data_IF_841245973919
#
_entry.id   IF_841245973919
#
_cell.length_a   1.000
_cell.length_b   1.000
_cell.length_c   1.000
_cell.angle_alpha   90.00
_cell.angle_beta   90.00
_cell.angle_gamma   90.00
#
_symmetry.space_group_name_H-M   'P 1'
#
loop_
_entity.id
_entity.type
_entity.pdbx_description
1 polymer ?
#
# COMPACT_ATOMS: atom_id res chain seq x y z
N UNK A 1 -58.39 -31.35 -29.96
CA UNK A 1 -56.99 -30.34 -30.20
C UNK A 1 -56.15 -29.89 -28.98
N UNK A 2 -55.21 -29.53 -28.28
CA UNK A 2 -54.27 -29.20 -27.68
C UNK A 2 -53.66 -30.05 -27.19
N UNK A 3 -52.10 -30.52 -27.54
CA UNK A 3 -51.36 -30.81 -26.84
C UNK A 3 -50.35 -29.86 -25.91
N UNK A 4 -49.96 -29.90 -25.06
CA UNK A 4 -49.31 -29.13 -23.67
C UNK A 4 -47.75 -29.69 -24.17
N UNK A 5 -46.95 -29.04 -25.05
CA UNK A 5 -45.50 -29.30 -24.71
C UNK A 5 -44.93 -28.59 -23.79
N UNK A 6 -44.71 -29.27 -22.91
CA UNK A 6 -43.78 -28.40 -21.46
C UNK A 6 -42.27 -28.11 -22.00
N UNK A 7 -41.53 -27.57 -22.44
CA UNK A 7 -40.46 -26.68 -22.41
C UNK A 7 -39.72 -27.18 -21.02
N UNK A 8 -38.48 -27.75 -21.38
CA UNK A 8 -37.94 -27.63 -20.06
C UNK A 8 -36.70 -27.09 -20.51
N UNK A 9 -36.63 -25.67 -20.14
CA UNK A 9 -35.45 -24.62 -20.16
C UNK A 9 -34.18 -25.56 -18.90
N UNK A 10 -33.45 -26.31 -19.36
CA UNK A 10 -31.91 -26.83 -18.79
C UNK A 10 -31.27 -25.08 -18.59
N UNK A 11 -31.31 -24.74 -17.49
CA UNK A 11 -30.41 -23.51 -17.17
C UNK A 11 -28.88 -23.97 -17.49
N UNK A 12 -27.95 -23.96 -18.35
CA UNK A 12 -26.25 -24.15 -18.28
C UNK A 12 -26.02 -22.71 -17.32
N UNK A 13 -25.68 -23.16 -16.09
CA UNK A 13 -24.78 -22.14 -15.58
C UNK A 13 -23.53 -22.06 -15.60
N UNK A 14 -23.42 -21.33 -16.52
CA UNK A 14 -21.53 -20.63 -16.72
C UNK A 14 -21.17 -20.23 -15.40
N UNK A 15 -20.23 -21.09 -14.99
CA UNK A 15 -19.62 -20.97 -14.12
C UNK A 15 -18.65 -20.03 -14.33
N UNK A 16 -18.72 -18.46 -14.20
CA UNK A 16 -18.01 -17.60 -14.74
C UNK A 16 -16.50 -18.03 -13.37
N UNK A 17 -15.49 -18.32 -12.87
CA UNK A 17 -14.52 -19.11 -12.22
C UNK A 17 -14.02 -17.36 -11.59
N UNK A 18 -14.67 -17.64 -10.44
CA UNK A 18 -14.15 -16.69 -9.51
C UNK A 18 -12.86 -16.60 -8.72
N UNK A 19 -12.14 -15.07 -9.75
CA UNK A 19 -10.71 -15.25 -9.37
C UNK A 19 -10.49 -14.26 -8.56
N UNK A 20 -10.46 -15.39 -7.10
CA UNK A 20 -10.11 -14.65 -5.90
C UNK A 20 -8.46 -14.14 -6.18
N UNK A 21 -8.39 -12.69 -5.43
CA UNK A 21 -6.97 -13.21 -4.63
C UNK A 21 -6.63 -13.79 -3.41
N UNK A 22 -5.56 -14.71 -3.53
CA UNK A 22 -5.16 -15.53 -3.10
C UNK A 22 -3.24 -15.48 -3.00
N UNK A 23 -3.12 -15.74 -2.12
CA UNK A 23 -1.27 -16.13 -1.84
C UNK A 23 -1.54 -17.70 -2.97
N UNK A 24 -0.07 -17.74 -2.95
CA UNK A 24 0.16 -18.79 -3.39
C UNK A 24 0.29 -20.30 -2.23
N UNK A 25 0.36 -21.22 -2.98
CA UNK A 25 -0.71 -22.73 -1.94
C UNK A 25 0.41 -22.97 -0.45
N UNK A 26 1.37 -22.65 -1.29
CA UNK A 26 2.67 -23.05 0.38
C UNK A 26 3.13 -22.24 0.86
N UNK A 27 2.37 -20.56 0.68
CA UNK A 27 2.79 -19.48 1.45
C UNK A 27 1.58 -19.39 2.86
N UNK A 28 -0.18 -19.79 2.05
CA UNK A 28 -1.00 -19.71 2.63
C UNK A 28 -1.14 -21.17 3.63
N UNK A 29 -0.52 -22.20 3.39
CA UNK A 29 -0.35 -23.19 4.09
C UNK A 29 0.84 -22.74 5.15
N UNK A 30 1.66 -22.35 5.04
CA UNK A 30 3.03 -22.06 6.08
C UNK A 30 2.28 -21.41 6.62
N UNK A 31 1.51 -19.94 6.48
CA UNK A 31 1.29 -18.96 7.27
C UNK A 31 0.12 -19.53 7.70
N UNK A 32 -1.08 -20.68 7.70
CA UNK A 32 -1.55 -21.23 8.64
C UNK A 32 -0.86 -22.35 9.76
N UNK A 33 0.41 -23.13 9.30
CA UNK A 33 1.25 -24.21 10.15
C UNK A 33 1.86 -23.34 11.17
N UNK A 34 2.13 -21.86 10.71
CA UNK A 34 2.69 -21.28 11.87
C UNK A 34 2.16 -19.68 13.06
N UNK A 35 1.41 -19.69 12.15
CA UNK A 35 0.88 -18.45 12.76
C UNK A 35 -1.01 -19.22 13.20
N UNK A 36 -1.27 -20.37 12.50
CA UNK A 36 -2.77 -19.86 12.59
C UNK A 36 -3.41 -20.16 11.25
N UNK A 37 -4.62 -20.80 10.97
CA UNK A 37 -5.25 -20.17 10.00
C UNK A 37 -6.15 -18.42 10.53
N UNK A 38 -6.61 -18.38 11.74
CA UNK A 38 -6.68 -16.93 11.55
C UNK A 38 -6.08 -15.57 11.62
N UNK A 39 -4.72 -16.03 11.69
CA UNK A 39 -3.41 -14.60 11.02
C UNK A 39 -3.10 -15.14 9.46
N UNK A 40 -3.72 -16.22 9.22
CA UNK A 40 -3.19 -16.48 7.49
C UNK A 40 -4.81 -15.79 7.07
N UNK A 41 -6.05 -15.80 7.37
CA UNK A 41 -7.27 -15.06 7.19
C UNK A 41 -7.41 -13.28 7.28
N UNK A 42 -6.64 -13.33 8.35
CA UNK A 42 -5.97 -11.80 8.29
C UNK A 42 -5.61 -11.10 7.07
N UNK A 43 -4.35 -11.88 7.19
CA UNK A 43 -3.29 -11.63 5.57
C UNK A 43 -3.75 -11.55 4.75
N UNK A 44 -4.54 -12.72 3.95
CA UNK A 44 -4.33 -13.20 2.91
C UNK A 44 -5.72 -12.16 2.36
N UNK A 45 -6.72 -11.86 3.44
CA UNK A 45 -7.87 -10.88 3.20
C UNK A 45 -8.55 -11.71 2.03
N UNK A 46 -9.39 -12.84 1.96
CA UNK A 46 -10.41 -13.42 0.88
C UNK A 46 -11.35 -12.49 1.06
N UNK A 47 -12.17 -12.39 2.09
CA UNK A 47 -13.25 -11.31 2.29
C UNK A 47 -13.28 -10.14 1.13
N UNK A 48 -12.54 -9.82 0.42
CA UNK A 48 -12.67 -8.72 -0.43
C UNK A 48 -12.22 -9.40 -1.96
N UNK A 49 -12.28 -10.43 -1.79
CA UNK A 49 -12.62 -11.01 -2.89
C UNK A 49 -11.07 -10.65 -4.39
N UNK A 50 -11.24 -10.07 -5.36
CA UNK A 50 -10.55 -9.60 -6.05
C UNK A 50 -9.48 -8.45 -6.00
N UNK A 51 -9.77 -8.25 -4.66
CA UNK A 51 -9.27 -6.92 -3.90
C UNK A 51 -8.15 -6.94 -2.94
N UNK A 52 -8.39 -8.35 -2.68
CA UNK A 52 -7.83 -8.97 -1.47
C UNK A 52 -5.62 -9.14 -1.39
N UNK A 53 -5.66 -9.91 -1.14
CA UNK A 53 -3.87 -10.20 -0.79
C UNK A 53 -3.42 -11.43 -2.10
N UNK A 54 -2.39 -10.79 -2.44
CA UNK A 54 -2.48 -12.25 -3.94
C UNK A 54 -0.54 -12.22 -3.63
N UNK A 55 -0.39 -13.35 -4.47
CA UNK A 55 1.38 -13.29 -4.35
C UNK A 55 0.98 -14.13 -5.17
N UNK A 56 1.92 -13.93 -6.66
CA UNK A 56 2.59 -13.78 -7.93
C UNK A 56 3.90 -14.60 -8.13
N UNK A 57 4.28 -14.97 -9.18
CA UNK A 57 5.81 -15.11 -9.61
C UNK A 57 5.41 -14.69 -10.53
N UNK A 58 6.30 -13.63 -10.85
CA UNK A 58 6.72 -12.61 -12.63
C UNK A 58 7.40 -13.65 -13.18
N UNK A 59 6.54 -14.03 -14.17
CA UNK A 59 6.97 -14.62 -14.84
C UNK A 59 7.03 -13.11 -16.02
N UNK A 60 8.58 -13.17 -16.87
CA UNK A 60 8.50 -11.60 -17.63
C UNK A 60 7.07 -11.31 -18.93
N UNK A 61 6.90 -10.36 -18.65
CA UNK A 61 5.96 -9.69 -19.45
C UNK A 61 4.08 -9.75 -19.50
N UNK A 62 3.51 -10.10 -17.93
CA UNK A 62 2.43 -9.81 -17.93
C UNK A 62 1.73 -8.70 -16.93
N UNK A 63 1.05 -7.55 -17.28
CA UNK A 63 0.61 -6.41 -16.88
C UNK A 63 0.00 -6.55 -15.43
N UNK A 64 0.46 -5.91 -14.82
CA UNK A 64 -0.22 -6.02 -13.12
C UNK A 64 -1.27 -6.20 -13.43
N UNK A 65 -2.54 -6.56 -12.81
CA UNK A 65 -4.03 -6.67 -12.27
C UNK A 65 -3.73 -5.64 -11.32
N UNK A 66 -4.22 -4.57 -12.10
CA UNK A 66 -4.94 -3.57 -11.12
C UNK A 66 -5.38 -3.94 -9.46
N UNK A 67 -4.65 -3.42 -8.96
CA UNK A 67 -5.44 -3.54 -7.32
C UNK A 67 -5.43 -1.38 -7.17
N UNK A 68 -6.66 -1.12 -8.35
CA UNK A 68 -7.03 0.19 -7.44
C UNK A 68 -7.35 0.56 -5.94
N UNK A 69 -6.19 1.04 -5.47
CA UNK A 69 -6.49 1.71 -3.76
C UNK A 69 -5.15 1.16 -2.99
N UNK A 70 -5.05 1.40 -2.14
CA UNK A 70 -3.73 1.86 -0.69
C UNK A 70 -2.78 0.47 -1.17
N UNK A 71 -1.97 -0.39 -1.99
CA UNK A 71 -0.87 -1.23 -1.64
C UNK A 71 0.35 -1.30 -0.87
N UNK A 72 0.23 -1.85 -0.63
CA UNK A 72 1.66 -2.14 -0.17
C UNK A 72 2.34 -3.84 -0.82
N UNK A 73 3.22 -3.51 -1.66
CA UNK A 73 3.75 -4.93 -1.89
C UNK A 73 4.74 -5.40 -1.51
N UNK A 74 4.96 -6.76 -1.00
CA UNK A 74 6.25 -7.47 -0.02
C UNK A 74 6.89 -8.06 -1.66
N UNK A 75 8.14 -7.59 -2.25
CA UNK A 75 9.03 -8.21 -3.39
C UNK A 75 10.04 -9.08 -2.73
N UNK A 76 10.46 -10.10 -3.68
CA UNK A 76 11.90 -10.50 -3.38
C UNK A 76 12.04 -11.21 -5.10
N UNK A 77 12.87 -10.64 -5.32
CA UNK A 77 13.18 -11.14 -7.60
C UNK A 77 14.40 -11.83 -7.16
N UNK A 78 14.79 -12.58 -6.68
CA UNK A 78 15.78 -13.91 -6.71
C UNK A 78 14.95 -15.26 -6.61
N UNK A 79 13.24 -15.10 -6.71
CA UNK A 79 12.49 -16.31 -6.98
C UNK A 79 11.64 -15.56 -7.95
N UNK A 80 11.42 -14.44 -7.93
CA UNK A 80 10.22 -13.96 -8.96
C UNK A 80 8.74 -13.90 -7.87
N UNK A 81 9.32 -13.65 -6.26
CA UNK A 81 7.97 -13.69 -6.47
C UNK A 81 7.37 -12.32 -5.32
N UNK A 82 6.98 -12.16 -5.54
CA UNK A 82 5.68 -10.88 -5.12
C UNK A 82 4.21 -11.23 -4.44
N UNK A 83 4.36 -10.87 -3.30
CA UNK A 83 3.40 -10.75 -2.17
C UNK A 83 2.53 -9.29 -2.12
N UNK A 84 1.23 -8.85 -2.30
CA UNK A 84 0.85 -7.61 -2.24
C UNK A 84 -0.11 -7.95 -1.14
N UNK A 85 -0.40 -7.21 -1.28
CA UNK A 85 -1.70 -7.27 0.32
C UNK A 85 -2.67 -5.29 0.14
N UNK A 86 -3.64 -5.20 0.23
CA UNK A 86 -4.28 -4.21 0.97
C UNK A 86 -4.98 -4.11 2.38
N UNK A 87 -4.86 -3.31 3.06
CA UNK A 87 -5.95 -3.11 4.45
C UNK A 87 -7.24 -2.07 4.60
N UNK A 88 -7.71 -2.18 4.99
CA UNK A 88 -9.12 -1.42 5.23
C UNK A 88 -9.75 -2.55 4.16
N UNK A 89 -11.30 -1.66 3.82
CA UNK A 89 -11.50 -2.31 2.92
C UNK A 89 -11.38 -2.63 1.28
N UNK A 90 -10.06 -1.70 1.31
CA UNK A 90 -9.97 -1.63 -0.41
C UNK A 90 -10.64 -0.15 -1.01
N UNK A 91 -10.53 -0.14 -2.08
CA UNK A 91 -11.19 0.84 -2.99
C UNK A 91 -12.45 0.18 -2.50
N UNK A 92 -12.85 -0.63 -3.20
CA UNK A 92 -13.88 -1.61 -3.19
C UNK A 92 -15.17 -1.07 -4.40
N UNK A 93 -13.96 -0.66 -5.34
CA UNK A 93 -14.37 0.32 -6.66
C UNK A 93 -15.18 1.52 -6.14
N UNK A 94 -15.36 2.23 -4.67
CA UNK A 94 -15.66 3.52 -4.75
C UNK A 94 -14.15 4.02 -4.81
N UNK A 95 -14.35 5.45 -5.61
CA UNK A 95 -13.15 6.14 -5.58
C UNK A 95 -12.84 7.34 -4.26
N UNK A 96 -13.77 7.14 -3.67
CA UNK A 96 -14.32 8.77 -2.81
C UNK A 96 -13.59 7.54 -1.05
N UNK A 97 -13.59 6.45 -1.09
CA UNK A 97 -13.48 6.00 0.07
C UNK A 97 -12.60 6.36 1.00
N UNK A 98 -11.32 6.44 0.18
CA UNK A 98 -9.64 6.77 0.73
C UNK A 98 -10.18 8.33 1.89
N UNK A 99 -11.30 8.84 1.64
CA UNK A 99 -11.44 10.10 2.49
C UNK A 99 -11.98 9.28 4.15
N UNK A 100 -12.28 8.38 3.90
CA UNK A 100 -12.53 7.71 4.90
C UNK A 100 -11.51 6.77 5.72
N UNK A 101 -10.41 6.68 5.46
CA UNK A 101 -9.48 6.07 6.06
C UNK A 101 -8.87 6.80 7.08
N UNK A 102 -8.24 6.34 7.97
CA UNK A 102 -7.21 6.83 9.13
C UNK A 102 -5.82 5.78 9.24
N UNK A 103 -4.40 5.85 9.93
CA UNK A 103 -3.24 5.21 9.58
C UNK A 103 -3.89 4.34 10.92
N UNK A 104 -4.85 3.44 11.29
CA UNK A 104 -4.97 2.78 12.17
C UNK A 104 -4.24 2.00 12.78
N UNK A 105 -3.97 1.74 13.99
CA UNK A 105 -2.74 0.76 14.31
C UNK A 105 -3.14 -1.13 13.74
N UNK A 106 -4.50 -0.83 13.88
CA UNK A 106 -4.66 -2.36 13.20
C UNK A 106 -3.99 -2.69 11.60
N UNK A 107 -4.13 -1.31 10.77
CA UNK A 107 -3.52 -1.47 9.39
C UNK A 107 -2.20 -1.52 9.47
N UNK A 108 -1.48 -1.01 10.35
CA UNK A 108 0.21 -1.25 10.74
C UNK A 108 0.70 -2.43 11.45
N UNK A 109 -0.30 -3.17 12.00
CA UNK A 109 0.38 -4.56 12.36
C UNK A 109 -0.22 -5.38 11.16
N UNK A 110 -1.46 -5.48 10.35
CA UNK A 110 -1.34 -6.48 9.44
C UNK A 110 -0.23 -5.70 8.47
N UNK A 111 0.16 -5.29 7.79
CA UNK A 111 1.18 -4.79 7.47
C UNK A 111 2.72 -5.33 7.98
N UNK A 112 2.58 -4.56 9.12
CA UNK A 112 4.03 -5.11 9.47
C UNK A 112 3.89 -6.71 9.58
N UNK A 113 3.10 -7.66 9.79
CA UNK A 113 2.57 -8.74 9.83
C UNK A 113 2.74 -9.65 8.36
N UNK A 114 2.65 -8.74 7.41
CA UNK A 114 2.84 -9.57 6.04
C UNK A 114 4.56 -9.38 5.79
N UNK A 115 5.56 -7.89 6.35
CA UNK A 115 6.52 -8.36 6.18
C UNK A 115 7.29 -9.10 6.83
N UNK A 116 6.91 -9.54 8.07
CA UNK A 116 7.62 -10.25 8.96
C UNK A 116 7.11 -11.61 8.61
N UNK A 117 6.27 -12.04 7.99
CA UNK A 117 5.77 -13.55 7.55
C UNK A 117 6.67 -13.47 6.49
N UNK A 118 6.75 -12.58 5.42
CA UNK A 118 7.50 -12.83 4.40
C UNK A 118 9.19 -13.01 4.64
N UNK A 119 9.20 -12.50 5.24
CA UNK A 119 10.64 -12.66 5.71
C UNK A 119 11.37 -13.97 6.52
N UNK A 120 10.65 -14.26 7.21
CA UNK A 120 10.51 -15.82 7.69
C UNK A 120 10.29 -16.99 7.43
N UNK A 121 9.28 -16.77 5.98
CA UNK A 121 8.81 -17.75 5.06
C UNK A 121 10.12 -17.92 4.01
N UNK A 122 10.60 -16.78 3.55
CA UNK A 122 11.65 -16.71 2.74
C UNK A 122 13.00 -16.82 3.55
N UNK A 123 13.44 -16.62 4.52
CA UNK A 123 14.79 -16.57 5.21
C UNK A 123 15.37 -15.57 4.62
N UNK A 124 15.16 -14.75 4.16
CA UNK A 124 16.24 -13.35 3.12
C UNK A 124 15.32 -11.72 3.70
N UNK A 125 16.23 -11.03 3.57
CA UNK A 125 15.74 -9.69 3.75
C UNK A 125 14.79 -9.39 2.34
N UNK A 126 13.87 -8.76 2.83
CA UNK A 126 12.87 -8.33 1.53
C UNK A 126 12.66 -7.02 1.25
N UNK A 127 12.01 -7.07 -0.58
CA UNK A 127 11.72 -5.71 -0.81
C UNK A 127 10.08 -5.29 -0.12
N UNK A 128 10.44 -3.36 -0.21
CA UNK A 128 8.50 -2.97 -0.40
C UNK A 128 8.36 -1.67 -0.42
N UNK A 129 7.34 -1.78 -1.46
CA UNK A 129 6.71 -0.74 -2.30
C UNK A 129 5.55 -0.61 -1.88
N UNK A 130 5.41 0.66 -1.05
CA UNK A 130 4.24 1.50 -0.98
C UNK A 130 3.84 2.12 -1.80
N UNK A 131 2.02 2.55 -1.87
CA UNK A 131 1.51 3.09 -3.26
C UNK A 131 0.61 4.15 -1.97
N UNK A 132 0.92 5.58 -2.02
CA UNK A 132 0.00 6.31 -1.87
C UNK A 132 -0.67 6.01 -0.12
N UNK A 133 -1.59 5.81 0.24
CA UNK A 133 -1.32 5.75 1.55
C UNK A 133 -0.75 4.93 2.69
N UNK A 134 -0.46 3.49 1.73
CA UNK A 134 0.51 2.49 1.61
C UNK A 134 1.59 3.31 1.95
N UNK A 135 2.29 4.01 1.58
CA UNK A 135 3.63 4.44 2.12
C UNK A 135 4.01 5.00 4.06
N UNK A 136 2.93 5.73 4.30
CA UNK A 136 2.80 6.35 5.65
C UNK A 136 2.43 4.82 6.66
N UNK A 137 1.88 4.00 5.85
CA UNK A 137 1.46 2.96 6.97
C UNK A 137 2.34 1.61 7.08
N UNK A 138 2.96 1.50 5.34
CA UNK A 138 4.42 0.53 5.92
C UNK A 138 5.03 1.47 6.55
N UNK A 139 6.04 2.61 6.27
CA UNK A 139 6.47 3.55 7.17
C UNK A 139 6.46 3.31 8.39
N UNK A 140 5.06 3.50 8.91
CA UNK A 140 4.86 3.09 10.48
C UNK A 140 5.29 1.74 10.71
N UNK A 141 4.95 0.77 9.95
CA UNK A 141 4.77 -0.54 10.25
C UNK A 141 6.58 -0.90 10.60
N UNK A 142 7.48 -0.40 9.51
CA UNK A 142 8.80 -0.77 9.51
C UNK A 142 9.61 -0.32 10.65
N UNK A 143 8.59 1.65 11.20
CA UNK A 143 9.41 2.04 12.45
C UNK A 143 9.45 1.41 13.75
N UNK A 144 7.87 0.72 13.46
CA UNK A 144 7.90 -0.05 14.55
C UNK A 144 7.12 0.95 16.06
N UNK A 145 7.41 0.48 17.36
CA UNK A 145 6.82 1.67 18.49
C UNK A 145 6.14 1.93 18.84
N UNK A 146 5.48 2.50 19.42
CA UNK A 146 3.79 2.44 19.86
C UNK A 146 3.09 3.23 19.00
N UNK A 147 1.72 2.37 18.67
CA UNK A 147 0.96 3.14 17.75
C UNK A 147 0.35 4.03 18.28
N UNK A 148 0.31 5.76 17.65
CA UNK A 148 0.15 6.46 17.90
C UNK A 148 -1.64 6.76 18.57
N UNK A 149 -2.45 5.52 18.34
CA UNK A 149 -3.58 6.10 18.61
C UNK A 149 -4.12 5.35 19.60
N UNK A 150 -3.82 3.91 19.84
CA UNK A 150 -3.62 3.03 20.81
C UNK A 150 -2.51 3.03 21.99
N UNK A 151 -1.59 3.09 21.37
CA UNK A 151 -0.58 3.23 22.14
C UNK A 151 0.07 1.50 22.66
N UNK A 152 -0.88 0.44 21.30
CA UNK A 152 0.01 -0.96 21.26
C UNK A 152 1.54 -0.74 20.88
N UNK A 153 2.05 -1.70 21.48
CA UNK A 153 3.59 -1.79 21.18
C UNK A 153 3.98 -2.83 19.85
N UNK A 154 4.70 -2.13 18.59
CA UNK A 154 4.80 -2.69 17.52
C UNK A 154 6.42 -3.65 17.53
N UNK A 155 6.66 -3.34 18.65
CA UNK A 155 8.15 -3.88 18.88
C UNK A 155 8.98 -3.04 18.10
N UNK A 156 10.44 -3.02 18.32
CA UNK A 156 11.69 -2.52 17.49
C UNK A 156 11.22 -2.38 15.61
N UNK A 157 12.62 -1.37 15.21
CA UNK A 157 12.37 -1.13 14.04
C UNK A 157 12.58 -2.40 13.22
N UNK A 158 12.41 -2.81 11.89
CA UNK A 158 12.35 -3.49 10.60
C UNK A 158 13.42 -3.47 9.81
N UNK A 159 14.64 -2.43 9.68
CA UNK A 159 15.25 -1.45 8.93
C UNK A 159 16.46 -2.52 8.30
N UNK A 160 16.28 -3.36 9.29
CA UNK A 160 17.72 -4.67 9.20
C UNK A 160 17.35 -5.80 8.04
N UNK A 161 15.79 -5.83 8.08
CA UNK A 161 15.45 -7.01 6.95
C UNK A 161 14.88 -6.45 5.94
N UNK A 162 14.66 -4.82 5.52
CA UNK A 162 14.44 -4.12 4.49
C UNK A 162 15.63 -4.09 3.57
N UNK A 163 15.59 -4.50 2.27
CA UNK A 163 16.71 -4.59 1.80
C UNK A 163 16.36 -3.00 0.78
N UNK A 164 15.35 -2.97 -0.02
CA UNK A 164 15.03 -2.01 -0.48
C UNK A 164 13.83 -1.29 0.04
N UNK A 165 13.73 -0.01 0.17
CA UNK A 165 11.76 0.22 0.65
C UNK A 165 11.72 1.49 -0.97
N UNK A 166 10.47 1.18 -1.59
CA UNK A 166 10.17 2.58 -2.38
C UNK A 166 9.09 3.11 -2.29
N UNK A 167 8.76 4.02 -1.67
CA UNK A 167 7.57 4.92 -1.27
C UNK A 167 7.10 5.26 -3.17
N UNK A 168 5.73 5.02 -3.91
CA UNK A 168 5.17 5.62 -4.65
C UNK A 168 4.32 6.67 -4.32
N UNK A 169 3.85 7.93 -4.63
CA UNK A 169 2.89 8.56 -4.53
C UNK A 169 2.23 8.48 -2.86
N UNK A 170 3.40 8.45 -1.90
CA UNK A 170 2.68 8.92 -0.57
C UNK A 170 2.43 10.12 -0.19
N UNK A 171 1.93 10.31 0.67
CA UNK A 171 1.31 11.63 1.30
C UNK A 171 2.27 11.38 2.90
N UNK A 172 3.38 11.78 2.47
CA UNK A 172 4.55 11.77 4.11
C UNK A 172 4.52 12.86 4.78
N UNK A 173 4.04 13.86 4.29
CA UNK A 173 3.64 15.33 5.21
C UNK A 173 2.51 15.69 4.83
N UNK A 174 1.86 14.78 4.90
CA UNK A 174 -0.13 15.25 4.25
C UNK A 174 -0.46 15.29 3.10
N UNK A 175 -1.56 15.05 2.94
CA UNK A 175 -2.55 15.58 1.66
C UNK A 175 -2.54 16.79 1.54
N UNK A 176 -2.53 17.37 0.05
CA UNK A 176 -3.13 18.23 -0.35
C UNK A 176 -4.04 18.48 -1.99
N UNK A 177 -4.79 18.12 -1.92
CA UNK A 177 -5.71 16.98 -3.17
C UNK A 177 -5.71 18.52 -3.87
N UNK A 178 -5.28 17.99 -5.20
CA UNK A 178 -4.97 19.31 -6.30
C UNK A 178 -6.98 19.41 -6.97
N UNK A 179 -7.73 20.58 -6.54
CA UNK A 179 -8.93 20.95 -7.33
C UNK A 179 -8.28 22.25 -8.24
N UNK A 180 -8.53 21.29 -9.50
CA UNK A 180 -7.78 22.35 -10.68
C UNK A 180 -6.68 23.05 -10.38
N UNK A 181 -6.18 23.81 -10.72
CA UNK A 181 -4.79 24.72 -10.50
C UNK A 181 -4.64 24.56 -9.17
N UNK A 182 -5.72 24.75 -8.12
CA UNK A 182 -5.63 24.91 -6.84
C UNK A 182 -4.89 23.99 -5.97
N UNK A 183 -4.06 23.83 -4.96
CA UNK A 183 -3.77 23.33 -4.18
C UNK A 183 -4.32 23.27 -2.81
N UNK A 184 -5.92 22.57 -2.36
CA UNK A 184 -6.42 22.84 -1.02
C UNK A 184 -5.86 22.06 -0.11
N UNK A 185 -5.49 22.53 0.82
CA UNK A 185 -5.07 21.93 2.15
C UNK A 185 -5.94 20.90 2.46
N UNK A 186 -6.73 20.52 1.93
CA UNK A 186 -7.73 19.62 2.35
C UNK A 186 -8.45 19.16 3.88
N UNK A 187 -6.98 19.17 4.79
CA UNK A 187 -7.20 19.06 5.97
C UNK A 187 -7.22 20.15 7.06
N UNK A 188 -7.15 21.41 6.42
CA UNK A 188 -7.05 22.73 7.15
C UNK A 188 -8.32 22.82 7.43
N UNK A 189 -9.76 22.31 6.92
CA UNK A 189 -11.07 22.43 6.84
C UNK A 189 -12.02 21.10 6.89
N UNK A 190 -11.37 20.02 6.48
CA UNK A 190 -12.05 19.00 6.33
C UNK A 190 -12.12 18.33 7.89
N UNK A 191 -13.22 17.71 8.41
CA UNK A 191 -13.54 16.58 9.32
C UNK A 191 -13.31 15.18 9.21
N UNK A 192 -12.66 14.97 7.93
CA UNK A 192 -12.88 13.55 7.18
C UNK A 192 -11.46 12.68 7.98
N UNK A 193 -12.03 11.73 8.77
CA UNK A 193 -10.84 10.30 8.83
C UNK A 193 -9.64 10.55 8.74
N UNK A 194 -9.09 10.81 7.49
CA UNK A 194 -7.95 10.95 6.52
C UNK A 194 -7.25 12.12 7.36
N UNK A 195 -7.92 13.25 7.91
CA UNK A 195 -7.45 14.52 8.05
C UNK A 195 -7.41 14.26 9.99
N UNK A 196 -7.85 13.41 10.50
CA UNK A 196 -7.43 13.13 11.90
C UNK A 196 -6.16 13.73 12.20
N UNK A 197 -5.97 14.29 13.44
CA UNK A 197 -4.83 15.22 14.26
C UNK A 197 -4.25 14.05 15.16
N UNK A 198 -4.82 12.46 15.38
CA UNK A 198 -3.76 11.80 16.11
C UNK A 198 -2.98 11.01 14.80
N UNK A 199 -4.53 10.13 14.26
CA UNK A 199 -3.56 8.69 13.34
C UNK A 199 -4.33 9.47 12.10
N UNK A 200 -4.41 10.69 11.33
CA UNK A 200 -4.61 11.16 10.13
C UNK A 200 -3.75 11.62 9.58
N UNK A 201 -3.45 11.74 8.26
CA UNK A 201 -2.71 12.96 7.93
C UNK A 201 -2.99 14.83 7.72
N UNK A 202 -3.44 14.81 8.66
CA UNK A 202 -3.34 16.39 9.03
C UNK A 202 -2.44 17.29 8.80
N UNK A 203 -2.66 18.27 8.14
CA UNK A 203 -1.33 19.19 8.06
C UNK A 203 -1.63 20.43 7.22
N UNK A 204 -2.54 20.88 7.60
CA UNK A 204 -4.10 21.71 6.84
C UNK A 204 -3.70 23.28 8.17
N UNK A 205 -2.66 23.03 9.06
CA UNK A 205 -2.49 24.57 9.80
C UNK A 205 -1.10 24.34 10.13
N UNK A 206 -0.16 24.48 8.99
CA UNK A 206 1.23 24.42 9.28
C UNK A 206 1.95 25.32 10.60
N UNK A 207 3.11 25.13 11.11
CA UNK A 207 3.67 23.82 11.13
C UNK A 207 3.15 22.84 11.60
N UNK A 208 1.61 22.73 12.26
CA UNK A 208 1.12 21.99 13.27
C UNK A 208 0.32 20.40 12.48
N UNK A 209 0.85 19.36 12.79
CA UNK A 209 0.52 18.33 11.47
C UNK A 209 0.17 17.16 12.41
N UNK A 210 -0.47 15.80 12.33
CA UNK A 210 -1.05 15.16 13.09
C UNK A 210 0.29 14.13 14.21
N UNK A 211 0.16 13.94 14.66
CA UNK A 211 0.96 12.87 15.87
C UNK A 211 1.88 11.57 14.55
N UNK A 212 0.94 11.39 14.06
CA UNK A 212 0.61 10.20 13.05
C UNK A 212 2.33 10.54 12.39
N UNK A 213 2.18 11.73 11.31
CA UNK A 213 3.11 12.24 10.58
C UNK A 213 4.22 12.77 11.21
N UNK A 214 3.99 12.82 12.93
CA UNK A 214 5.42 13.58 13.38
C UNK A 214 6.36 12.55 13.87
N UNK A 215 5.23 11.38 14.16
CA UNK A 215 5.98 9.93 14.41
C UNK A 215 7.22 9.57 13.23
N UNK A 216 6.53 8.72 12.12
CA UNK A 216 6.75 8.63 10.81
C UNK A 216 8.17 9.82 10.20
N UNK A 217 8.02 11.10 10.63
CA UNK A 217 9.10 11.94 10.20
C UNK A 217 10.16 12.33 11.61
N UNK A 218 9.96 11.36 12.34
CA UNK A 218 11.05 11.99 13.67
C UNK A 218 12.30 11.45 13.14
N UNK A 219 12.39 10.44 12.23
CA UNK A 219 14.02 9.60 11.73
C UNK A 219 13.91 9.52 10.53
N UNK A 220 15.00 9.90 10.03
CA UNK A 220 15.41 9.61 9.02
C UNK A 220 15.85 8.38 8.30
N UNK A 221 15.34 8.13 7.30
CA UNK A 221 16.17 6.84 6.83
C UNK A 221 16.32 5.26 7.02
N UNK A 222 14.93 4.87 8.06
CA UNK A 222 14.93 3.63 8.76
C UNK A 222 14.56 2.91 7.70
N UNK A 223 13.33 3.55 6.75
CA UNK A 223 12.65 2.24 5.69
C UNK A 223 13.25 0.95 5.30
N UNK A 224 14.78 1.07 5.03
CA UNK A 224 15.53 -0.21 4.55
C UNK A 224 16.86 0.40 4.22
N UNK A 225 17.91 -0.26 3.82
CA UNK A 225 19.28 -0.20 3.52
C UNK A 225 19.47 0.69 2.12
N UNK A 226 18.04 0.37 1.34
CA UNK A 226 18.47 1.82 0.31
C UNK A 226 16.29 2.01 0.21
N UNK A 227 16.38 3.57 0.06
CA UNK A 227 15.03 4.50 0.52
C UNK A 227 14.79 4.94 -1.28
N UNK A 228 13.86 5.00 -2.05
CA UNK A 228 13.48 5.38 -2.77
C UNK A 228 12.15 6.25 -2.62
N UNK A 229 11.68 7.52 -3.45
CA UNK A 229 10.54 7.47 -3.74
C UNK A 229 10.69 7.92 -5.38
N UNK A 230 9.00 7.96 -5.87
CA UNK A 230 8.50 8.38 -6.87
C UNK A 230 7.01 8.90 -7.20
N UNK A 231 6.93 9.86 -7.53
CA UNK A 231 6.20 11.23 -7.62
C UNK A 231 6.06 11.83 -8.74
N UNK A 232 4.76 12.69 -8.41
CA UNK A 232 4.81 13.60 -9.84
C UNK A 232 3.78 14.73 -9.32
N UNK A 233 4.25 15.73 -10.30
CA UNK A 233 3.38 17.43 -10.41
C UNK A 233 1.92 17.18 -10.07
N UNK A 234 1.45 16.40 -10.89
CA UNK A 234 0.26 16.11 -11.52
C UNK A 234 -0.41 15.41 -10.61
N UNK A 235 -0.28 14.69 -9.19
CA UNK A 235 -0.68 14.20 -8.30
C UNK A 235 -2.11 14.84 -8.28
N UNK A 236 -2.97 14.31 -8.63
CA UNK A 236 -4.87 15.00 -8.15
C UNK A 236 -5.04 14.33 -6.84
N UNK A 237 -4.70 13.66 -6.39
CA UNK A 237 -4.91 12.89 -4.68
C UNK A 237 -4.41 13.31 -3.62
N UNK A 238 -3.23 12.56 -3.60
CA UNK A 238 -1.87 13.45 -2.64
C UNK A 238 -1.40 14.60 -2.55
N UNK A 239 -1.45 15.38 -3.95
CA UNK A 239 -1.25 16.47 -4.40
C UNK A 239 0.48 16.29 -4.35
N UNK A 240 1.23 17.60 -4.84
CA UNK A 240 2.49 17.71 -4.75
C UNK A 240 3.34 18.62 -3.70
N UNK A 241 2.71 19.69 -3.16
CA UNK A 241 3.40 20.22 -2.07
C UNK A 241 2.13 20.52 -0.99
N UNK A 242 2.11 20.35 0.06
CA UNK A 242 1.67 20.65 1.59
C UNK A 242 2.44 21.77 2.13
N UNK A 243 1.83 22.97 2.88
CA UNK A 243 2.61 23.85 3.25
C UNK A 243 3.89 23.90 2.70
N UNK A 244 4.24 24.62 1.17
CA UNK A 244 5.04 24.50 0.81
C UNK A 244 6.24 23.58 0.82
N UNK A 245 5.87 22.19 1.33
CA UNK A 245 7.34 21.26 1.34
C UNK A 245 6.36 20.03 -0.01
N UNK A 246 7.35 19.87 -0.51
CA UNK A 246 6.97 18.27 -1.82
C UNK A 246 6.40 16.94 -0.25
N UNK A 247 5.46 16.35 -0.87
CA UNK A 247 4.64 15.62 0.42
C UNK A 247 4.97 14.05 -0.07
N UNK A 248 5.76 13.57 -1.00
CA UNK A 248 6.21 12.47 -1.47
C UNK A 248 7.47 11.99 -0.80
N UNK A 249 8.62 12.73 -0.73
CA UNK A 249 10.13 12.22 -0.62
C UNK A 249 9.80 11.90 0.65
N UNK A 250 10.40 10.33 0.93
CA UNK A 250 10.65 10.28 1.94
C UNK A 250 12.43 11.07 2.83
N UNK A 251 12.04 11.46 4.24
CA UNK A 251 13.54 11.86 4.80
C UNK A 251 14.53 11.12 4.52
N UNK A 252 15.61 11.54 3.98
CA UNK A 252 17.07 10.57 3.85
C UNK A 252 16.88 9.41 3.21
N UNK A 253 16.39 9.36 2.06
CA UNK A 253 16.10 9.13 0.72
C UNK A 253 17.69 8.81 -0.44
N UNK A 254 17.41 7.83 -0.22
CA UNK A 254 18.74 7.54 -1.45
C UNK A 254 18.87 8.10 -2.94
N UNK A 255 17.59 8.08 -3.23
CA UNK A 255 16.96 8.87 -4.22
C UNK A 255 15.29 8.95 -4.51
N UNK A 256 15.39 9.78 -5.79
CA UNK A 256 13.52 10.20 -6.49
C UNK A 256 13.82 10.07 -7.85
N UNK A 257 12.76 9.57 -8.04
CA UNK A 257 11.90 9.44 -9.36
C UNK A 257 10.79 10.70 -9.62
N UNK A 258 10.95 12.08 -10.02
CA UNK A 258 9.66 12.89 -10.19
C UNK A 258 9.29 13.05 -12.04
N UNK A 259 8.15 12.49 -12.03
CA UNK A 259 7.45 12.98 -12.98
C UNK A 259 6.29 13.97 -13.27
N UNK A 260 6.32 14.82 -14.39
CA UNK A 260 5.23 15.94 -14.53
C UNK A 260 4.02 15.84 -15.02
N UNK A 261 3.86 14.90 -15.44
CA UNK A 261 2.60 14.34 -16.80
C UNK A 261 1.72 12.96 -16.15
N UNK A 262 2.41 12.46 -15.37
CA UNK A 262 1.63 11.24 -14.70
C UNK A 262 0.60 11.77 -13.67
N UNK A 263 -0.64 11.15 -13.62
CA UNK A 263 -1.63 11.24 -12.63
C UNK A 263 -0.98 10.74 -11.20
N UNK A 264 -2.07 10.32 -10.15
CA UNK A 264 -1.76 9.65 -9.35
C UNK A 264 -1.61 7.82 -9.46
N UNK A 265 -2.14 7.40 -10.04
CA UNK A 265 -2.69 6.21 -10.21
C UNK A 265 -1.38 5.49 -11.29
N UNK A 266 -1.32 6.80 -12.28
CA UNK A 266 -0.16 6.14 -13.72
C UNK A 266 1.23 6.62 -13.26
N UNK A 267 1.37 7.18 -12.03
CA UNK A 267 3.13 7.29 -11.95
C UNK A 267 3.14 6.12 -10.94
N UNK A 268 2.28 5.23 -10.70
CA UNK A 268 2.55 3.68 -9.90
C UNK A 268 2.72 2.34 -11.12
N UNK A 269 1.11 2.70 -12.19
CA UNK A 269 1.36 1.35 -12.95
C UNK A 269 2.14 1.67 -14.27
N UNK A 270 2.50 3.08 -14.48
CA UNK A 270 3.75 3.40 -15.61
C UNK A 270 4.81 3.27 -15.17
N UNK A 271 5.17 2.77 -13.79
CA UNK A 271 6.51 3.32 -13.30
C UNK A 271 7.76 2.09 -12.60
N UNK A 272 7.19 0.27 -13.20
CA UNK A 272 7.23 -0.22 -12.30
C UNK A 272 8.91 -1.21 -12.70
N UNK A 273 8.94 -0.28 -14.14
CA UNK A 273 10.82 -0.91 -14.86
C UNK A 273 11.49 -0.12 -13.80
N UNK A 274 11.07 1.29 -13.04
CA UNK A 274 12.20 1.87 -12.59
C UNK A 274 11.78 1.46 -11.14
N UNK A 275 10.77 0.79 -10.57
CA UNK A 275 10.77 0.33 -9.35
C UNK A 275 11.45 -1.02 -8.82
N UNK A 276 11.53 -1.58 -9.97
CA UNK A 276 12.62 -2.91 -10.71
C UNK A 276 14.22 -2.34 -10.71
N UNK A 277 14.49 -1.67 -10.93
CA UNK A 277 15.89 -1.03 -11.13
C UNK A 277 16.04 -0.61 -10.09
N UNK A 278 15.67 0.09 -9.25
CA UNK A 278 15.90 0.45 -8.09
C UNK A 278 16.06 -0.86 -6.95
N UNK A 279 14.83 -1.68 -6.89
CA UNK A 279 14.73 -3.08 -6.34
C UNK A 279 16.11 -4.21 -6.66
N UNK A 280 16.30 -3.92 -7.99
CA UNK A 280 17.68 -4.71 -8.37
C UNK A 280 19.21 -4.37 -8.46
N UNK A 281 19.37 -3.13 -8.96
CA UNK A 281 20.52 -2.24 -9.08
C UNK A 281 20.75 -1.22 -8.11
N UNK A 282 19.97 -0.90 -7.24
CA UNK A 282 19.75 -0.09 -6.36
C UNK A 282 19.84 1.36 -7.06
N UNK A 283 19.76 1.52 -8.42
CA UNK A 283 19.80 3.07 -9.05
C UNK A 283 18.58 3.88 -9.44
N UNK A 284 18.15 5.51 -9.51
CA UNK A 284 17.77 5.64 -10.20
C UNK A 284 17.55 6.12 -11.48
N UNK A 285 17.01 5.66 -12.33
CA UNK A 285 16.82 5.19 -14.02
C UNK A 285 15.54 6.22 -14.66
#
# INVERSE_FOLDING_TARGET
MRRLLLLSLSSLLLLCPQTYAKFTADFSQWLSDYYGPRVRDQIERLDLGPGGSRARSVGHGRREAHLCGHVVQTARLQGNEIYSTTYFNGAQGNPLKWIEYSMKCEYVKQVRALIVAVRLYTGRNVDVIGFSLGVPVSRKAILGGRCVDTGENLGGPLTRVIDTYIGVAGPNRGAAPQLGPLSVPACALSITPICNQVNGLYSGNCPAQSDFLQDINRYAHYEGQYTYSIYTQKDQMVGYTVCGQLTSPLPGQNGQRVYTDLNHDQVFDNTHEVQLRMIKDHVVT
#
